data_IF_903296393277
#
_entry.id   IF_903296393277
#
_cell.length_a   1.000
_cell.length_b   1.000
_cell.length_c   1.000
_cell.angle_alpha   90.00
_cell.angle_beta   90.00
_cell.angle_gamma   90.00
#
_symmetry.space_group_name_H-M   'P 1'
#
loop_
_entity.id
_entity.type
_entity.pdbx_description
1 polymer ?
#
# COMPACT_ATOMS: atom_id res chain seq x y z
N UNK A 1 8.80 -12.84 15.98
CA UNK A 1 8.75 -14.46 15.64
C UNK A 1 8.43 -14.86 14.72
N UNK A 2 8.95 -15.82 13.99
CA UNK A 2 8.53 -16.19 12.57
C UNK A 2 7.14 -16.85 12.37
N UNK A 3 6.18 -16.88 11.70
CA UNK A 3 4.88 -16.98 11.63
C UNK A 3 4.53 -18.58 10.67
N UNK A 4 4.33 -19.70 10.76
CA UNK A 4 4.24 -20.53 10.25
C UNK A 4 2.54 -20.35 9.63
N UNK A 5 2.91 -21.28 7.97
CA UNK A 5 1.38 -21.03 7.20
C UNK A 5 0.37 -21.10 7.73
N UNK A 6 0.03 -22.08 8.60
CA UNK A 6 -0.78 -22.82 9.65
C UNK A 6 -1.61 -21.44 10.18
N UNK A 7 -0.32 -20.60 11.03
CA UNK A 7 -0.74 -19.72 11.85
C UNK A 7 -1.31 -18.68 11.00
N UNK A 8 -0.21 -18.38 9.69
CA UNK A 8 -0.66 -16.99 8.88
C UNK A 8 -2.46 -17.35 8.43
N UNK A 9 -2.48 -18.49 8.01
CA UNK A 9 -4.25 -18.94 7.36
C UNK A 9 -5.08 -18.61 8.01
N UNK A 10 -4.76 -18.27 9.62
CA UNK A 10 -5.60 -17.87 10.54
C UNK A 10 -6.19 -16.64 10.82
N UNK A 11 -4.75 -15.75 10.23
CA UNK A 11 -4.75 -14.12 10.50
C UNK A 11 -4.94 -13.69 9.29
N UNK A 12 -5.71 -14.49 8.06
CA UNK A 12 -5.54 -13.69 7.12
C UNK A 12 -6.98 -12.99 7.05
N UNK A 13 -7.31 -12.07 7.21
CA UNK A 13 -8.32 -10.84 7.80
C UNK A 13 -7.37 -9.75 7.09
N UNK A 14 -6.56 -9.71 6.63
CA UNK A 14 -5.63 -8.40 5.61
C UNK A 14 -6.52 -8.04 4.74
N UNK A 15 -6.96 -8.03 4.39
CA UNK A 15 -8.23 -8.17 2.78
C UNK A 15 -9.45 -8.98 2.90
N UNK A 16 -10.51 -8.74 3.06
CA UNK A 16 -11.97 -9.36 2.63
C UNK A 16 -12.18 -9.97 1.43
N UNK A 17 -12.81 -10.64 1.29
CA UNK A 17 -13.53 -10.98 -0.34
C UNK A 17 -14.29 -10.22 -0.57
N UNK A 18 -14.36 -10.12 -2.16
CA UNK A 18 -15.81 -8.89 -2.65
C UNK A 18 -14.76 -7.98 -3.32
N UNK A 19 -13.15 -7.77 -3.50
CA UNK A 19 -12.64 -6.72 -4.43
C UNK A 19 -13.26 -7.18 -5.70
N UNK A 20 -12.68 -6.03 -6.59
CA UNK A 20 -13.05 -6.15 -8.32
C UNK A 20 -11.56 -6.35 -9.15
N UNK A 21 -10.23 -6.83 -8.08
CA UNK A 21 -9.08 -7.41 -8.54
C UNK A 21 -9.26 -8.56 -9.73
N UNK A 22 -8.31 -8.40 -10.72
CA UNK A 22 -8.81 -9.47 -11.68
C UNK A 22 -8.13 -10.71 -11.26
N UNK A 23 -9.09 -11.84 -11.80
CA UNK A 23 -8.46 -13.32 -11.67
C UNK A 23 -6.84 -13.77 -11.54
N UNK A 24 -6.29 -14.14 -10.06
CA UNK A 24 -4.86 -14.38 -10.17
C UNK A 24 -4.71 -13.29 -9.81
N UNK A 25 -4.76 -11.92 -9.70
CA UNK A 25 -4.15 -10.82 -9.18
C UNK A 25 -3.11 -11.28 -8.57
N UNK A 26 -1.78 -10.45 -8.39
CA UNK A 26 -0.85 -10.75 -7.17
C UNK A 26 -0.75 -9.81 -6.20
N UNK A 27 -1.34 -9.31 -6.04
CA UNK A 27 -1.16 -7.70 -4.73
C UNK A 27 -2.02 -8.25 -3.92
N UNK A 28 -3.58 -8.62 -3.74
CA UNK A 28 -4.17 -9.27 -2.91
C UNK A 28 -3.57 -9.91 -1.60
N UNK A 29 -2.44 -10.80 -2.53
CA UNK A 29 -2.23 -12.23 -1.66
C UNK A 29 -0.84 -11.07 -1.04
N UNK A 30 -0.19 -10.39 -0.98
CA UNK A 30 0.14 -9.45 -0.40
C UNK A 30 0.13 -8.48 0.65
N UNK A 31 -1.32 -8.37 0.11
CA UNK A 31 -1.59 -7.28 1.39
C UNK A 31 -2.22 -8.24 2.44
N UNK A 32 -2.59 -9.69 2.21
CA UNK A 32 -3.04 -10.25 3.32
C UNK A 32 -1.96 -11.01 3.78
N UNK A 33 -0.99 -11.11 3.49
CA UNK A 33 0.57 -11.59 4.01
C UNK A 33 1.14 -10.50 4.43
N UNK A 34 1.51 -9.19 4.39
CA UNK A 34 1.73 -8.30 5.25
C UNK A 34 0.51 -7.78 6.23
N UNK A 35 -0.65 -7.53 6.23
CA UNK A 35 -1.60 -7.73 7.20
C UNK A 35 -1.85 -8.51 8.50
N UNK A 36 -1.64 -9.79 8.09
CA UNK A 36 -1.52 -10.65 8.59
C UNK A 36 0.08 -11.04 9.30
N UNK A 37 0.95 -10.66 9.10
CA UNK A 37 2.08 -10.69 9.59
C UNK A 37 2.40 -10.51 11.18
N UNK A 38 1.21 -9.74 11.40
CA UNK A 38 0.91 -9.05 13.33
C UNK A 38 -0.20 -9.08 13.22
N UNK A 39 -0.66 -9.37 14.23
CA UNK A 39 -1.85 -8.61 15.32
C UNK A 39 -2.33 -7.83 15.66
N UNK A 40 -1.11 -6.88 16.27
CA UNK A 40 -0.96 -5.51 16.33
C UNK A 40 -1.98 -4.41 15.89
N UNK A 41 -2.98 -3.61 16.68
CA UNK A 41 -3.05 -2.38 15.69
C UNK A 41 -2.20 -1.96 14.46
N UNK A 42 -2.92 -1.53 13.69
CA UNK A 42 -2.51 -0.94 12.15
C UNK A 42 -3.25 0.18 11.70
N UNK A 43 -2.61 0.98 10.96
CA UNK A 43 -2.86 2.09 9.89
C UNK A 43 -2.46 2.44 8.86
N UNK A 44 -3.31 1.65 7.87
CA UNK A 44 -2.93 1.53 6.62
C UNK A 44 -2.92 2.53 5.22
N UNK A 45 -2.15 3.50 4.79
CA UNK A 45 -2.82 4.18 3.58
C UNK A 45 -1.74 3.73 2.18
N UNK A 46 -2.34 3.80 1.27
CA UNK A 46 -2.24 3.36 0.16
C UNK A 46 -2.46 4.62 -1.07
N UNK A 47 -1.20 4.46 -2.21
CA UNK A 47 -1.32 5.86 -3.16
C UNK A 47 -2.50 4.97 -4.53
N UNK A 48 -3.08 6.14 -4.89
CA UNK A 48 -3.91 5.50 -6.20
C UNK A 48 -3.61 4.79 -6.77
N UNK A 49 -3.98 3.49 -7.17
CA UNK A 49 -3.69 2.84 -8.45
C UNK A 49 -4.36 1.66 -8.33
N UNK A 50 -4.03 0.37 -8.94
CA UNK A 50 -4.94 -0.98 -8.93
C UNK A 50 -5.68 -1.21 -6.96
N UNK A 51 -4.33 -1.43 -6.52
CA UNK A 51 -4.78 -1.84 -4.88
C UNK A 51 -5.74 -1.17 -4.83
N UNK A 52 -5.55 0.31 -4.70
CA UNK A 52 -6.95 1.24 -4.40
C UNK A 52 -8.24 0.73 -4.95
N UNK A 53 -8.54 1.45 -6.12
CA UNK A 53 -9.49 1.28 -6.44
C UNK A 53 -10.26 0.20 -7.07
N UNK A 54 -9.67 -1.07 -6.92
CA UNK A 54 -10.44 -2.16 -6.80
C UNK A 54 -10.76 -2.89 -5.53
N UNK A 55 -10.05 -2.10 -4.82
CA UNK A 55 -10.58 -2.84 -3.27
C UNK A 55 -11.50 -1.80 -2.38
N UNK A 56 -11.78 -0.52 -2.94
CA UNK A 56 -12.76 0.77 -2.62
C UNK A 56 -13.55 1.00 -3.28
N UNK A 57 -14.34 0.27 -3.57
CA UNK A 57 -15.69 0.88 -5.15
C UNK A 57 -16.22 1.18 -3.70
N UNK A 58 -16.67 2.49 -4.17
CA UNK A 58 -18.03 3.10 -3.23
C UNK A 58 -19.47 2.45 -2.94
N UNK A 59 -20.18 2.37 -2.08
CA UNK A 59 -19.91 2.49 -0.83
C UNK A 59 -18.66 1.78 -0.09
N UNK A 60 -18.17 0.35 -0.98
CA UNK A 60 -17.84 -0.44 0.01
C UNK A 60 -16.29 -0.27 0.25
N UNK A 61 -15.52 -0.95 1.15
CA UNK A 61 -14.00 -1.08 0.89
C UNK A 61 -13.67 -2.54 1.19
N UNK A 62 -12.77 -3.01 1.19
CA UNK A 62 -11.98 -4.73 1.77
C UNK A 62 -11.32 -3.91 2.63
N UNK A 63 -11.16 -3.27 2.84
CA UNK A 63 -10.18 -3.12 4.34
C UNK A 63 -10.76 -3.44 5.54
N UNK A 64 -10.73 -4.63 6.31
CA UNK A 64 -11.15 -4.42 7.69
C UNK A 64 -10.63 -3.82 8.67
N UNK A 65 -9.08 -3.17 8.08
CA UNK A 65 -8.31 -2.38 9.18
C UNK A 65 -8.56 -0.83 8.83
N UNK A 66 -8.01 -0.16 9.90
CA UNK A 66 -8.18 1.72 9.70
C UNK A 66 -7.43 1.61 8.51
N UNK A 67 -8.36 2.57 7.76
CA UNK A 67 -7.41 2.44 6.69
C UNK A 67 -8.16 3.94 5.63
N UNK A 68 -6.96 4.84 5.08
CA UNK A 68 -6.70 5.96 4.35
C UNK A 68 -6.48 5.93 3.42
N UNK A 69 -7.35 6.55 2.14
CA UNK A 69 -7.32 7.06 0.90
C UNK A 69 -6.43 8.14 1.03
N UNK A 70 -5.13 7.72 -0.07
CA UNK A 70 -3.66 9.16 0.38
C UNK A 70 -3.89 9.43 -1.42
N UNK A 71 -3.66 10.77 -2.17
CA UNK A 71 -3.37 10.88 -3.48
C UNK A 71 -2.11 9.57 -3.88
N UNK A 72 -2.02 10.09 -4.91
CA UNK A 72 -1.07 9.09 -6.04
C UNK A 72 0.28 9.20 -5.54
N UNK A 73 0.45 10.93 -5.47
CA UNK A 73 2.00 11.24 -5.03
C UNK A 73 2.44 10.87 -3.53
N UNK A 74 1.18 10.62 -3.17
CA UNK A 74 1.95 11.65 -1.37
C UNK A 74 1.14 10.32 -0.31
N UNK A 75 1.10 8.77 -0.70
CA UNK A 75 1.41 7.98 0.49
C UNK A 75 1.66 7.68 1.48
N UNK A 76 3.04 7.82 1.32
CA UNK A 76 4.71 8.18 2.10
C UNK A 76 4.12 9.45 3.31
N UNK A 77 3.89 10.64 2.74
CA UNK A 77 3.84 11.19 3.76
C UNK A 77 2.59 11.22 4.31
N UNK A 78 1.39 11.03 3.61
CA UNK A 78 -0.13 10.69 4.48
C UNK A 78 0.24 9.83 5.92
N UNK A 79 0.92 8.46 5.18
CA UNK A 79 0.98 7.90 6.76
C UNK A 79 2.27 8.04 7.95
N UNK A 80 3.14 8.82 6.82
CA UNK A 80 4.00 9.53 8.05
C UNK A 80 3.24 10.92 8.75
N UNK A 81 2.86 11.51 8.51
CA UNK A 81 1.30 12.19 9.12
C UNK A 81 0.86 12.13 10.41
N UNK A 82 0.32 10.54 10.26
CA UNK A 82 -0.75 10.05 10.80
C UNK A 82 0.30 9.75 12.07
N UNK A 83 1.71 8.71 11.76
CA UNK A 83 2.01 8.36 12.52
C UNK A 83 2.96 9.40 13.76
N UNK A 84 3.06 10.49 12.87
CA UNK A 84 3.18 11.78 13.67
C UNK A 84 2.04 12.50 14.65
N UNK A 85 0.99 12.59 14.38
CA UNK A 85 -0.25 12.78 14.55
C UNK A 85 -0.57 11.76 16.25
N UNK A 86 -0.51 10.62 15.94
CA UNK A 86 -0.14 9.47 16.80
C UNK A 86 0.92 9.47 17.86
N UNK A 87 2.02 10.19 17.41
CA UNK A 87 2.99 10.25 18.32
C UNK A 87 2.66 11.04 19.71
N UNK A 88 1.93 12.63 18.55
CA UNK A 88 1.41 13.88 19.61
C UNK A 88 0.45 13.20 20.45
N UNK A 89 -0.44 12.79 20.02
CA UNK A 89 -1.62 12.22 20.77
C UNK A 89 -1.44 11.17 22.18
N UNK A 90 -0.32 10.50 21.81
CA UNK A 90 0.31 9.40 22.90
C UNK A 90 1.41 10.54 24.37
N UNK A 91 1.87 11.04 23.43
CA UNK A 91 2.56 12.08 24.68
C UNK A 91 1.45 12.94 25.51
N UNK A 92 0.76 12.96 24.88
CA UNK A 92 -0.85 13.96 25.46
C UNK A 92 -1.69 12.95 26.31
N UNK A 93 -1.29 11.64 26.22
CA UNK A 93 -2.15 10.44 27.21
C UNK A 93 -3.57 10.26 26.76
N UNK A 94 -3.74 10.87 24.98
CA UNK A 94 -5.41 10.49 24.78
C UNK A 94 -5.02 9.23 23.81
N UNK A 95 -3.94 8.34 24.00
CA UNK A 95 -3.76 7.22 23.20
C UNK A 95 -3.78 6.05 24.73
N UNK A 96 -5.25 5.50 24.62
CA UNK A 96 -5.88 4.48 25.44
C UNK A 96 -4.92 3.01 25.50
N UNK A 97 -4.31 2.42 24.62
CA UNK A 97 -3.95 2.09 24.03
C UNK A 97 -2.40 1.24 24.98
N UNK A 98 -2.17 -0.33 25.15
CA UNK A 98 -1.02 -0.24 25.80
C UNK A 98 -0.16 -0.63 24.21
N UNK A 99 -1.05 -1.32 23.52
CA UNK A 99 0.04 -1.91 22.11
C UNK A 99 0.39 -1.06 21.08
N UNK A 100 1.83 -1.27 20.66
CA UNK A 100 1.90 -0.14 19.67
C UNK A 100 1.11 -0.67 18.40
N UNK A 101 1.20 0.96 17.44
CA UNK A 101 0.45 0.93 16.63
C UNK A 101 1.31 0.75 15.12
N UNK A 102 0.91 0.49 14.48
CA UNK A 102 2.19 -0.37 13.35
C UNK A 102 1.26 0.39 12.08
N UNK A 103 2.14 1.16 11.66
CA UNK A 103 1.94 2.28 10.30
C UNK A 103 2.64 1.40 8.84
N UNK A 104 1.54 1.76 7.99
CA UNK A 104 1.90 0.79 6.95
C UNK A 104 1.36 1.55 5.48
N UNK A 105 2.35 1.84 4.24
CA UNK A 105 1.97 2.08 3.27
C UNK A 105 2.13 1.65 1.74
N UNK A 106 0.83 1.12 1.01
CA UNK A 106 1.23 1.22 -0.03
C UNK A 106 1.37 1.47 -1.39
N UNK A 107 2.66 0.95 -2.18
CA UNK A 107 2.28 1.77 -3.40
C UNK A 107 2.50 1.30 -4.52
N UNK A 108 2.57 1.01 -5.72
CA UNK A 108 2.38 0.58 -6.73
C UNK A 108 3.66 1.33 -7.34
N UNK A 109 4.46 0.57 -8.22
CA UNK A 109 5.63 1.19 -9.36
C UNK A 109 5.72 2.22 -9.47
N UNK A 110 4.22 2.81 -9.87
CA UNK A 110 4.14 4.31 -10.90
C UNK A 110 4.64 5.34 -9.56
N UNK A 111 3.57 4.78 -8.14
CA UNK A 111 3.66 5.49 -7.20
C UNK A 111 4.66 5.50 -6.07
N UNK A 112 5.72 4.37 -6.60
CA UNK A 112 6.94 4.74 -5.81
C UNK A 112 7.96 5.38 -6.53
N UNK A 113 8.62 4.69 -7.85
CA UNK A 113 9.47 4.97 -8.72
C UNK A 113 9.24 6.30 -9.23
N UNK A 114 8.34 6.72 -9.80
CA UNK A 114 7.93 7.94 -10.08
C UNK A 114 7.36 8.94 -9.39
N UNK A 115 5.89 9.29 -9.40
CA UNK A 115 5.69 10.68 -8.85
C UNK A 115 5.42 10.48 -7.09
N UNK A 116 5.04 9.22 -6.63
CA UNK A 116 5.84 9.35 -5.12
C UNK A 116 7.26 9.31 -4.69
N UNK A 117 8.22 9.42 -5.30
CA UNK A 117 9.48 8.96 -5.26
C UNK A 117 9.71 10.47 -4.01
N UNK A 118 9.34 11.50 -4.51
CA UNK A 118 9.75 12.83 -3.41
C UNK A 118 9.32 12.71 -2.33
N UNK A 119 7.49 12.28 -2.35
CA UNK A 119 7.19 12.03 -0.67
C UNK A 119 7.51 10.87 0.04
N UNK A 120 8.17 9.78 -0.84
CA UNK A 120 8.73 8.64 0.09
C UNK A 120 9.93 9.46 1.05
N UNK A 121 11.07 9.67 -0.12
CA UNK A 121 12.31 10.22 0.02
C UNK A 121 12.14 11.24 1.62
N UNK A 122 11.48 12.07 0.96
CA UNK A 122 10.81 12.80 2.11
C UNK A 122 10.87 12.29 3.71
N UNK A 123 9.85 11.41 3.88
CA UNK A 123 9.66 11.01 4.76
C UNK A 123 10.05 9.54 5.52
N UNK A 124 11.49 9.49 4.88
CA UNK A 124 12.52 8.28 5.23
C UNK A 124 13.70 9.63 5.53
N UNK A 125 13.57 9.90 5.16
CA UNK A 125 14.88 11.21 5.54
C UNK A 125 14.37 11.89 7.40
N UNK A 126 13.24 12.08 6.75
CA UNK A 126 12.41 12.24 8.76
C UNK A 126 12.46 11.53 9.70
N UNK A 127 13.04 10.30 9.41
CA UNK A 127 13.17 9.27 10.14
C UNK A 127 11.62 8.77 10.83
N UNK A 128 10.98 8.66 9.72
CA UNK A 128 9.35 8.10 10.53
C UNK A 128 9.35 6.73 10.51
N UNK A 129 8.93 6.50 11.36
CA UNK A 129 8.54 4.81 11.78
C UNK A 129 7.73 3.93 11.09
N UNK A 130 7.05 3.63 9.89
CA UNK A 130 6.76 2.84 9.04
C UNK A 130 7.33 1.90 8.00
N UNK A 131 6.19 1.13 7.74
CA UNK A 131 6.64 0.11 6.60
C UNK A 131 6.20 0.54 5.40
N UNK A 132 7.32 1.20 4.38
CA UNK A 132 6.66 1.19 2.64
C UNK A 132 6.38 -0.20 1.78
N UNK A 133 5.32 -0.50 1.46
CA UNK A 133 5.42 -1.53 0.89
C UNK A 133 5.18 -1.43 -0.87
N UNK A 134 6.10 -1.65 -1.90
CA UNK A 134 6.30 -1.38 -3.28
C UNK A 134 5.87 -2.61 -3.47
N UNK A 135 4.14 -2.69 -4.40
CA UNK A 135 3.80 -4.05 -5.43
C UNK A 135 4.21 -3.72 -6.79
N UNK A 136 5.34 -3.79 -7.16
CA UNK A 136 6.65 -3.78 -8.47
C UNK A 136 4.96 -4.60 -9.42
N UNK A 137 3.94 -4.00 -10.38
CA UNK A 137 3.57 -4.88 -11.69
C UNK A 137 3.93 -4.45 -12.75
N UNK A 138 5.29 -3.34 -12.71
CA UNK A 138 5.59 -2.80 -14.07
C UNK A 138 5.17 -2.10 -14.55
N UNK A 139 4.43 -1.38 -14.28
CA UNK A 139 3.81 -1.00 -15.13
C UNK A 139 2.77 0.17 -14.62
N UNK A 140 1.69 1.53 -15.08
CA UNK A 140 0.46 1.76 -14.51
C UNK A 140 -0.70 1.24 -15.00
N UNK A 141 -0.59 -0.23 -14.18
CA UNK A 141 -1.89 -1.21 -14.58
C UNK A 141 -3.64 -0.75 -14.78
N UNK A 142 -3.69 -0.11 -13.82
CA UNK A 142 -5.02 0.73 -13.82
C UNK A 142 -5.37 1.86 -14.97
N UNK A 143 -4.02 2.35 -15.34
CA UNK A 143 -4.55 3.31 -15.89
C UNK A 143 -5.02 2.66 -17.54
N UNK A 144 -4.46 2.07 -17.77
CA UNK A 144 -4.47 0.84 -18.90
C UNK A 144 -3.35 0.18 -19.59
N UNK A 145 -2.08 -0.13 -18.53
CA UNK A 145 -0.86 -1.00 -18.98
C UNK A 145 -0.18 0.34 -19.19
N UNK A 146 0.05 1.59 -19.07
CA UNK A 146 0.98 2.60 -19.23
C UNK A 146 2.39 2.34 -18.45
N UNK A 147 3.77 2.85 -20.12
CA UNK A 147 5.20 2.50 -19.43
C UNK A 147 4.96 3.59 -17.91
N UNK A 148 5.92 2.50 -16.86
CA UNK A 148 6.39 3.33 -15.56
C UNK A 148 8.12 3.24 -15.90
N UNK A 149 8.68 3.72 -14.53
CA UNK A 149 10.13 4.03 -14.28
C UNK A 149 10.09 1.99 -14.19
N UNK A 150 9.53 1.25 -13.81
CA UNK A 150 9.77 -0.10 -13.55
C UNK A 150 9.48 -1.10 -14.79
N UNK A 151 8.91 -0.34 -15.61
CA UNK A 151 8.51 -1.21 -16.91
C UNK A 151 9.80 -1.91 -17.25
N UNK A 152 10.47 -3.19 -17.55
CA UNK A 152 11.25 -3.44 -18.88
C UNK A 152 11.79 -2.94 -19.64
N UNK A 153 13.11 -3.05 -19.90
CA UNK A 153 13.43 -2.47 -21.31
C UNK A 153 12.87 -4.03 -22.89
N UNK A 154 11.82 -2.93 -23.74
CA UNK A 154 11.25 -3.72 -24.78
C UNK A 154 10.04 -4.26 -24.18
N UNK A 155 9.55 -4.17 -22.92
CA UNK A 155 8.07 -4.38 -22.65
C UNK A 155 7.17 -3.54 -23.69
N UNK A 156 6.30 -3.85 -24.23
CA UNK A 156 4.56 -3.52 -24.87
C UNK A 156 4.14 -2.99 -24.04
N UNK A 157 3.84 -1.38 -23.72
CA UNK A 157 2.64 -0.79 -23.27
C UNK A 157 2.02 0.34 -23.59
N UNK A 158 1.06 0.79 -23.65
CA UNK A 158 -0.37 1.48 -24.45
C UNK A 158 0.66 2.97 -24.74
N UNK A 159 1.49 2.99 -23.73
CA UNK A 159 2.86 4.71 -24.08
C UNK A 159 3.82 4.15 -24.64
N UNK A 160 4.42 2.60 -25.00
CA UNK A 160 5.12 2.79 -25.24
C UNK A 160 5.12 1.39 -26.33
N UNK A 161 4.65 1.16 -27.04
CA UNK A 161 4.42 -0.02 -27.87
C UNK A 161 5.31 -0.49 -28.32
N UNK A 162 5.67 -1.78 -28.63
CA UNK A 162 6.62 -2.54 -29.70
C UNK A 162 6.52 -2.54 -30.86
N UNK A 163 7.46 -2.10 -31.75
CA UNK A 163 7.35 -1.94 -33.23
C UNK A 163 7.62 -0.91 -33.93
N UNK A 164 7.41 -0.51 -35.28
CA UNK A 164 7.61 0.86 -35.61
C UNK A 164 6.41 1.31 -35.61
N UNK A 165 7.44 3.17 -34.33
CA UNK A 165 5.97 4.05 -34.56
C UNK A 165 6.01 4.78 -36.05
#
# INVERSE_FOLDING_TARGET
MPVSLRELSKRTRGLTPGHRACAGCGFPSIIRLVLGATTDPKVVANATGCMEVVTTIFPYTAWPVNWIHSLFENAAATIAGVESAYKALKRKGKVKTDKEIKFIAFGGDGGTYDIGLQSLSGALERGHNFLYVLYDNQAYMNTGIQRSSATPFGAHTTTSPAGKV
#
